data_IF_015101724530
#
_entry.id   IF_015101724530
#
_cell.length_a   1.000
_cell.length_b   1.000
_cell.length_c   1.000
_cell.angle_alpha   90.00
_cell.angle_beta   90.00
_cell.angle_gamma   90.00
#
_symmetry.space_group_name_H-M   'P 1'
#
loop_
_entity.id
_entity.type
_entity.pdbx_description
1 polymer ?
#
# COMPACT_ATOMS: atom_id res chain seq x y z
N UNK A 1 20.33 -0.54 -0.62
CA UNK A 1 19.20 -0.03 0.05
C UNK A 1 18.49 -0.11 -1.65
N UNK A 2 17.69 -1.02 -1.67
CA UNK A 2 16.82 -1.56 -2.93
C UNK A 2 15.44 -0.33 -3.33
N UNK A 3 15.98 0.10 -4.26
CA UNK A 3 14.54 1.35 -4.11
C UNK A 3 13.59 0.17 -4.31
N UNK A 4 12.25 0.81 -3.23
CA UNK A 4 11.46 -0.20 -3.08
C UNK A 4 10.23 0.17 -4.24
N UNK A 5 9.83 1.33 -4.79
CA UNK A 5 9.09 1.62 -5.70
C UNK A 5 9.75 1.35 -7.54
N UNK A 6 10.37 -0.04 -7.60
CA UNK A 6 10.47 -0.11 -9.32
C UNK A 6 9.58 1.11 -9.90
N UNK A 7 9.59 1.66 -10.63
CA UNK A 7 9.35 3.29 -11.17
C UNK A 7 7.81 1.80 -12.24
N UNK A 8 8.58 0.98 -13.08
CA UNK A 8 7.67 0.41 -14.27
C UNK A 8 8.02 -1.29 -14.03
N UNK A 9 7.18 -2.32 -14.63
CA UNK A 9 5.87 -1.86 -15.33
C UNK A 9 5.10 -1.06 -13.97
N UNK A 10 3.91 -0.55 -14.19
CA UNK A 10 2.93 -0.32 -13.15
C UNK A 10 1.60 0.14 -13.62
N UNK A 11 0.93 -0.02 -12.71
CA UNK A 11 -0.55 1.00 -13.28
C UNK A 11 -0.39 2.19 -12.67
N UNK A 12 -0.96 3.33 -13.75
CA UNK A 12 -1.17 4.58 -13.27
C UNK A 12 -2.39 5.39 -13.82
N UNK A 13 -3.26 6.17 -13.49
CA UNK A 13 -4.48 6.59 -13.42
C UNK A 13 -4.57 7.98 -13.11
N UNK A 14 -6.01 8.24 -14.56
CA UNK A 14 -6.89 9.07 -14.16
C UNK A 14 -7.58 9.28 -15.44
N UNK A 15 -9.07 8.95 -15.04
CA UNK A 15 -10.09 8.74 -13.88
C UNK A 15 -9.62 7.39 -13.68
N UNK A 16 -9.47 6.30 -15.03
CA UNK A 16 -8.97 5.15 -14.83
C UNK A 16 -7.81 4.64 -15.01
N UNK A 17 -7.48 3.11 -14.25
CA UNK A 17 -6.16 2.30 -14.35
C UNK A 17 -6.08 2.13 -15.74
N UNK A 18 -4.38 2.42 -15.69
CA UNK A 18 -3.85 1.53 -17.21
C UNK A 18 -2.82 1.30 -16.78
N UNK A 19 -2.22 0.61 -17.81
CA UNK A 19 -0.94 -0.09 -17.88
C UNK A 19 0.53 0.52 -18.19
N UNK A 20 1.24 0.54 -17.64
CA UNK A 20 2.12 1.43 -17.67
C UNK A 20 3.72 0.41 -18.10
N UNK A 21 4.30 -0.06 -19.00
CA UNK A 21 5.59 -0.80 -19.34
C UNK A 21 6.42 -0.34 -18.90
N UNK A 22 6.91 0.94 -19.43
CA UNK A 22 7.82 1.89 -19.71
C UNK A 22 7.98 3.14 -18.64
N UNK A 23 9.07 3.32 -18.71
CA UNK A 23 9.28 5.03 -17.79
C UNK A 23 9.32 6.33 -19.00
N UNK A 24 9.38 5.67 -20.12
CA UNK A 24 9.30 6.44 -21.25
C UNK A 24 7.50 7.02 -21.46
N UNK A 25 6.55 5.93 -21.73
CA UNK A 25 5.42 5.97 -21.46
C UNK A 25 4.76 6.74 -20.18
N UNK A 26 5.46 6.46 -18.77
CA UNK A 26 4.99 7.30 -17.59
C UNK A 26 5.58 8.50 -17.97
N UNK A 27 6.83 8.94 -18.18
CA UNK A 27 6.83 10.00 -18.82
C UNK A 27 6.03 11.07 -19.58
N UNK A 28 5.33 10.66 -20.54
CA UNK A 28 4.79 10.89 -21.31
C UNK A 28 3.48 11.28 -20.31
N UNK A 29 2.77 10.47 -19.90
CA UNK A 29 1.36 10.70 -18.79
C UNK A 29 2.02 11.35 -18.30
N UNK A 30 2.78 11.20 -17.60
CA UNK A 30 3.18 12.87 -16.93
C UNK A 30 3.34 14.18 -17.23
N UNK A 31 3.23 14.29 -18.16
CA UNK A 31 4.36 15.48 -18.73
C UNK A 31 2.03 15.93 -19.50
N UNK A 32 1.53 15.13 -19.92
CA UNK A 32 0.11 15.55 -20.25
C UNK A 32 -0.65 15.77 -19.41
N UNK A 33 -0.34 15.17 -18.02
CA UNK A 33 -1.56 15.68 -16.93
C UNK A 33 -0.70 16.16 -16.11
N UNK A 34 0.95 16.29 -15.96
CA UNK A 34 1.54 17.27 -14.57
C UNK A 34 0.44 18.76 -15.00
N UNK A 35 -0.07 18.93 -13.90
CA UNK A 35 -0.87 20.79 -12.97
C UNK A 35 -2.10 20.66 -14.14
N UNK A 36 -2.18 19.55 -14.67
CA UNK A 36 -3.71 19.88 -15.23
C UNK A 36 -4.69 18.89 -15.11
N UNK A 37 -4.56 17.76 -14.34
CA UNK A 37 -5.36 16.91 -13.34
C UNK A 37 -4.69 16.50 -12.84
N UNK A 38 -5.20 16.02 -10.89
CA UNK A 38 -4.46 14.93 -10.16
C UNK A 38 -4.53 13.91 -11.45
N UNK A 39 -3.32 12.72 -11.02
CA UNK A 39 -3.09 11.49 -11.34
C UNK A 39 -2.67 10.46 -10.10
N UNK A 40 -1.98 9.37 -10.39
CA UNK A 40 -1.76 8.72 -9.06
C UNK A 40 -1.34 7.41 -9.76
N UNK A 41 -0.64 6.56 -9.13
CA UNK A 41 -0.13 5.40 -9.53
C UNK A 41 -0.43 4.06 -8.21
N UNK A 42 -0.12 3.03 -8.94
CA UNK A 42 -1.00 1.83 -7.86
C UNK A 42 0.54 2.02 -7.16
N UNK A 43 0.00 1.19 -5.84
CA UNK A 43 0.64 1.00 -4.23
C UNK A 43 1.29 -0.24 -4.69
N UNK A 44 0.86 -1.23 -5.64
CA UNK A 44 1.58 -2.90 -5.78
C UNK A 44 2.75 -2.53 -6.99
N UNK A 45 3.31 -3.20 -7.19
CA UNK A 45 4.46 -3.44 -7.74
C UNK A 45 4.07 -4.59 -8.92
N UNK A 46 3.75 -4.60 -10.00
CA UNK A 46 3.64 -6.20 -10.96
C UNK A 46 5.19 -6.47 -11.27
N UNK A 47 4.60 -7.64 -11.98
CA UNK A 47 5.91 -8.51 -12.93
C UNK A 47 5.76 -8.71 -14.03
N UNK A 48 4.04 -8.13 -13.93
CA UNK A 48 3.87 -8.30 -15.43
C UNK A 48 2.36 -7.52 -14.98
N UNK A 49 1.17 -7.77 -16.26
CA UNK A 49 -0.14 -6.87 -16.06
C UNK A 49 -1.09 -7.61 -15.25
N UNK A 50 -0.71 -9.11 -14.91
CA UNK A 50 -1.44 -9.56 -14.05
C UNK A 50 -1.25 -10.06 -12.64
N UNK A 51 -0.06 -10.03 -12.58
CA UNK A 51 0.95 -10.12 -11.82
C UNK A 51 1.55 -9.64 -10.72
N UNK A 52 0.51 -8.87 -9.37
CA UNK A 52 0.91 -7.98 -8.37
C UNK A 52 2.12 -8.96 -7.69
N UNK A 53 3.37 -7.97 -7.63
CA UNK A 53 4.67 -8.04 -6.07
C UNK A 53 4.05 -7.89 -4.99
N UNK A 54 4.06 -8.55 -4.22
CA UNK A 54 3.20 -8.32 -2.53
C UNK A 54 4.56 -8.16 -1.64
N UNK A 55 4.89 -6.75 -1.44
CA UNK A 55 6.16 -6.30 -0.98
C UNK A 55 5.78 -5.41 0.47
N UNK A 56 4.90 -5.47 0.47
CA UNK A 56 3.87 -4.62 1.98
C UNK A 56 2.62 -5.01 2.74
N UNK A 57 2.55 -4.87 3.84
CA UNK A 57 1.47 -4.92 4.53
C UNK A 57 1.35 -3.53 4.94
N UNK A 58 -0.23 -3.13 4.37
CA UNK A 58 -0.83 -1.68 3.48
C UNK A 58 -1.82 -1.46 5.11
N UNK A 59 -1.82 -0.68 5.52
CA UNK A 59 -2.62 0.35 6.35
C UNK A 59 -3.02 1.44 6.06
N UNK A 60 -4.48 1.33 6.55
CA UNK A 60 -5.11 2.84 5.90
C UNK A 60 -5.43 3.08 7.63
N UNK A 61 -5.16 3.99 7.57
CA UNK A 61 -5.94 4.94 9.33
C UNK A 61 -5.99 6.25 9.16
N UNK A 62 -7.44 5.84 8.39
CA UNK A 62 -8.01 7.29 8.36
C UNK A 62 -8.91 7.64 9.86
N UNK A 63 -9.53 8.88 9.71
CA UNK A 63 -10.76 9.48 11.00
C UNK A 63 -11.60 10.73 10.22
N UNK A 64 -13.06 10.61 10.80
CA UNK A 64 -13.18 11.99 9.89
C UNK A 64 -13.84 12.90 10.69
N UNK A 65 -13.67 12.54 11.90
CA UNK A 65 -13.51 13.41 12.96
C UNK A 65 -12.37 14.24 13.52
N UNK A 66 -11.51 13.14 13.66
CA UNK A 66 -10.09 14.04 14.11
C UNK A 66 -8.97 13.94 13.62
N UNK A 67 -7.96 14.20 12.93
CA UNK A 67 -6.92 13.51 12.99
C UNK A 67 -5.43 13.14 14.03
N UNK A 68 -5.97 13.17 15.33
CA UNK A 68 -5.17 12.78 16.40
C UNK A 68 -5.63 11.50 16.83
N UNK A 69 -6.21 10.53 16.21
CA UNK A 69 -6.88 9.19 16.42
C UNK A 69 -5.94 8.38 15.31
N UNK A 70 -6.08 9.08 13.99
CA UNK A 70 -4.52 7.96 13.26
C UNK A 70 -3.56 8.61 13.77
N UNK A 71 -2.99 9.75 14.30
CA UNK A 71 -1.37 10.36 14.28
C UNK A 71 -1.15 9.44 15.77
N UNK A 72 -1.83 8.89 16.76
CA UNK A 72 -1.76 8.40 17.84
C UNK A 72 -1.71 6.69 17.20
N UNK A 73 -2.34 6.21 16.74
CA UNK A 73 -2.47 4.90 15.95
C UNK A 73 -1.50 4.58 15.13
N UNK A 74 -1.00 5.77 14.32
CA UNK A 74 0.19 5.27 13.38
C UNK A 74 1.23 5.45 13.94
N UNK A 75 1.99 6.05 15.12
CA UNK A 75 2.85 5.75 16.41
C UNK A 75 2.59 4.27 16.69
N UNK A 76 1.63 4.00 17.32
CA UNK A 76 1.61 2.24 18.25
C UNK A 76 2.41 1.53 16.88
N UNK A 77 1.33 1.55 15.79
CA UNK A 77 1.75 0.67 14.97
C UNK A 77 3.42 0.60 14.01
N UNK A 78 4.12 2.04 13.94
CA UNK A 78 5.01 2.24 13.75
C UNK A 78 6.35 1.80 15.00
N UNK A 79 6.26 1.85 16.26
CA UNK A 79 6.71 1.51 17.36
C UNK A 79 6.78 -0.41 17.26
N UNK A 80 5.40 -0.88 16.74
CA UNK A 80 5.30 -1.84 17.40
C UNK A 80 6.25 -2.92 15.52
N UNK A 81 6.53 -2.04 14.61
CA UNK A 81 7.51 -1.98 13.69
C UNK A 81 8.46 -2.53 14.08
N UNK A 82 9.03 -1.16 14.76
CA UNK A 82 10.34 -0.82 14.89
C UNK A 82 10.89 -2.11 16.24
N UNK A 83 10.09 -2.49 17.32
CA UNK A 83 10.09 -3.64 18.32
C UNK A 83 10.47 -4.78 17.48
N UNK A 84 9.74 -5.19 16.17
CA UNK A 84 9.75 -6.22 15.53
C UNK A 84 11.08 -6.21 13.98
N UNK A 85 11.68 -5.66 14.02
CA UNK A 85 12.59 -5.07 13.18
C UNK A 85 12.10 -5.34 11.86
N UNK A 86 10.97 -4.77 11.86
CA UNK A 86 9.98 -4.38 10.17
C UNK A 86 10.14 -3.43 9.86
N UNK A 87 10.93 -3.17 9.17
CA UNK A 87 10.69 -1.77 8.35
C UNK A 87 9.38 -0.89 7.64
N UNK A 88 9.88 0.32 7.63
CA UNK A 88 8.46 0.54 7.65
C UNK A 88 8.32 2.23 6.63
N UNK A 89 7.12 2.35 6.02
CA UNK A 89 6.99 3.54 5.06
C UNK A 89 5.55 4.12 5.26
N UNK A 90 5.77 5.61 6.06
CA UNK A 90 4.60 6.32 6.68
C UNK A 90 4.63 7.58 5.75
N UNK A 91 3.07 7.48 5.12
CA UNK A 91 2.37 8.75 4.39
C UNK A 91 1.64 9.16 5.12
N UNK A 92 1.34 10.82 4.90
CA UNK A 92 0.08 11.54 5.01
C UNK A 92 -1.32 11.08 3.98
N UNK A 93 -2.08 10.91 4.00
CA UNK A 93 -3.07 11.01 3.47
C UNK A 93 -3.56 11.89 2.65
N UNK A 94 -3.29 13.15 3.08
CA UNK A 94 -3.91 14.28 2.40
C UNK A 94 -4.91 15.21 3.08
N UNK A 95 -5.44 14.55 3.92
CA UNK A 95 -6.38 14.89 5.06
C UNK A 95 -6.91 14.50 6.08
N UNK A 96 -7.37 12.89 5.68
CA UNK A 96 -8.00 11.93 7.01
C UNK A 96 -7.03 10.94 7.76
N UNK A 97 -5.42 11.29 7.36
CA UNK A 97 -5.07 10.16 8.31
C UNK A 97 -3.61 9.92 7.44
N UNK A 98 -3.51 8.47 7.76
CA UNK A 98 -2.09 7.87 7.34
C UNK A 98 -1.97 6.40 6.40
N UNK A 99 -1.82 6.41 6.01
CA UNK A 99 -0.94 4.76 5.27
C UNK A 99 0.33 4.76 6.04
N UNK A 100 0.49 3.44 6.38
CA UNK A 100 1.77 2.72 6.70
C UNK A 100 1.68 1.21 5.67
N UNK A 101 2.79 1.45 5.26
CA UNK A 101 3.23 0.29 4.15
C UNK A 101 4.31 -0.54 5.40
N UNK A 102 4.23 -1.68 5.82
CA UNK A 102 5.33 -2.58 6.45
C UNK A 102 5.51 -3.42 5.80
N UNK A 103 7.12 -3.29 5.47
CA UNK A 103 7.87 -4.13 4.38
C UNK A 103 8.28 -5.35 4.55
N UNK A 104 7.82 -6.01 3.64
CA UNK A 104 8.00 -7.72 3.82
C UNK A 104 9.17 -8.15 2.38
N UNK A 105 9.72 -9.53 2.72
CA UNK A 105 9.81 -9.95 1.54
C UNK A 105 8.77 -10.66 0.53
N UNK A 106 9.32 -10.00 -0.72
CA UNK A 106 8.39 -9.82 -1.77
C UNK A 106 8.10 -11.13 -2.04
N UNK A 107 6.71 -11.35 -2.38
CA UNK A 107 6.23 -12.27 -2.69
C UNK A 107 5.06 -12.30 -4.21
N UNK A 108 5.23 -13.24 -5.07
CA UNK A 108 4.69 -13.59 -6.35
C UNK A 108 3.74 -14.50 -6.47
N UNK A 109 2.17 -14.53 -5.76
CA UNK A 109 1.39 -15.27 -6.13
C UNK A 109 1.61 -16.12 -7.32
N UNK A 110 1.32 -17.44 -7.88
CA UNK A 110 1.41 -17.73 -8.74
C UNK A 110 0.21 -18.48 -9.60
N UNK A 111 -0.87 -18.56 -8.79
CA UNK A 111 -1.99 -19.36 -9.35
C UNK A 111 -3.14 -18.47 -8.75
N UNK A 112 -4.46 -18.51 -8.70
CA UNK A 112 -5.44 -17.79 -8.06
C UNK A 112 -6.00 -18.38 -6.99
N UNK A 113 -5.39 -20.14 -6.73
CA UNK A 113 -5.32 -20.18 -4.74
C UNK A 113 -4.46 -20.00 -4.15
N UNK A 114 -3.00 -19.60 -4.57
CA UNK A 114 -1.90 -19.18 -3.81
C UNK A 114 -2.48 -17.19 -3.54
N UNK A 115 -3.34 -16.69 -4.82
CA UNK A 115 -3.31 -15.14 -4.28
C UNK A 115 -4.51 -15.50 -3.28
N UNK A 116 -5.37 -16.23 -3.41
CA UNK A 116 -6.42 -15.73 -1.95
C UNK A 116 -5.84 -16.91 -0.75
N UNK A 117 -4.92 -17.39 -0.54
CA UNK A 117 -4.17 -17.97 0.40
C UNK A 117 -3.30 -16.32 1.18
N UNK A 118 -2.99 -15.84 0.19
CA UNK A 118 -1.79 -14.79 0.38
C UNK A 118 -2.51 -13.43 1.14
N UNK A 119 -3.96 -13.42 0.41
CA UNK A 119 -4.57 -12.46 1.11
C UNK A 119 -5.02 -12.60 2.76
N UNK A 120 -5.82 -14.21 2.50
CA UNK A 120 -6.06 -14.46 3.90
C UNK A 120 -4.73 -14.28 5.01
N UNK A 121 -3.88 -14.92 4.75
CA UNK A 121 -2.68 -14.64 5.43
C UNK A 121 -2.57 -13.33 5.82
N UNK A 122 -2.20 -12.07 4.71
CA UNK A 122 -1.96 -10.92 5.04
C UNK A 122 -3.07 -9.91 5.83
N UNK A 123 -4.61 -10.79 5.94
CA UNK A 123 -5.18 -9.99 6.47
C UNK A 123 -5.40 -10.56 8.03
N UNK A 124 -5.09 -11.93 8.11
CA UNK A 124 -4.91 -12.58 9.17
C UNK A 124 -3.93 -11.86 10.63
N UNK A 125 -2.52 -11.77 9.59
CA UNK A 125 -1.13 -10.59 10.24
C UNK A 125 -1.76 -9.79 10.30
N UNK A 126 -2.47 -8.61 9.84
CA UNK A 126 -3.06 -7.37 10.18
C UNK A 126 -3.52 -7.64 11.07
N UNK A 127 -4.79 -8.26 11.17
CA UNK A 127 -5.91 -8.13 12.35
C UNK A 127 -5.05 -8.41 14.09
N UNK A 128 -3.58 -9.63 13.71
CA UNK A 128 -2.51 -9.75 14.59
C UNK A 128 -2.31 -8.44 15.04
N UNK A 129 -1.66 -7.46 14.29
CA UNK A 129 -1.07 -6.30 14.37
C UNK A 129 -1.71 -5.14 14.64
N UNK A 130 -3.00 -4.70 14.28
CA UNK A 130 -3.88 -4.13 15.01
C UNK A 130 -4.30 -4.81 16.30
N UNK A 131 -4.44 -5.59 16.68
CA UNK A 131 -4.81 -6.46 17.82
C UNK A 131 -3.34 -6.00 18.69
N UNK A 132 -2.24 -6.51 18.45
CA UNK A 132 -1.14 -5.96 19.58
C UNK A 132 -0.81 -4.51 19.51
N UNK A 133 -0.83 -3.97 18.44
CA UNK A 133 -0.49 -2.56 18.65
C UNK A 133 -1.83 -1.54 19.25
N UNK A 134 -2.81 -2.77 19.99
CA UNK A 134 -4.00 -1.49 20.48
C UNK A 134 -4.18 -0.49 19.13
N UNK A 135 -4.64 -0.38 18.25
CA UNK A 135 -5.22 0.54 17.28
C UNK A 135 -6.77 0.93 17.02
N UNK A 136 -7.08 2.31 17.32
CA UNK A 136 -8.49 2.30 17.73
C UNK A 136 -9.06 2.84 15.93
N UNK A 137 -10.25 1.84 16.02
CA UNK A 137 -11.11 1.92 14.48
C UNK A 137 -10.09 1.41 13.07
N UNK A 138 -10.75 0.37 12.59
CA UNK A 138 -10.43 -0.10 11.48
C UNK A 138 -11.89 0.17 10.64
N UNK A 139 -12.05 0.49 8.96
CA UNK A 139 -12.76 0.58 8.13
C UNK A 139 -12.17 -0.66 7.95
N UNK A 140 -13.57 -2.04 7.66
CA UNK A 140 -12.51 -3.73 7.15
C UNK A 140 -12.02 -3.55 5.70
N UNK A 141 -12.59 -2.48 4.96
CA UNK A 141 -11.98 -3.11 3.72
C UNK A 141 -10.63 -2.88 3.03
N UNK A 142 -9.67 -2.53 3.82
CA UNK A 142 -7.94 -2.61 3.80
C UNK A 142 -7.43 -3.53 3.82
N UNK A 143 -7.34 -4.61 4.78
CA UNK A 143 -6.63 -5.50 5.02
C UNK A 143 -6.60 -6.96 3.83
N UNK A 144 -5.85 -7.31 3.39
CA UNK A 144 -5.69 -7.82 2.48
C UNK A 144 -5.97 -7.78 0.60
N UNK A 145 -5.83 -6.25 0.76
CA UNK A 145 -6.42 -5.62 -0.48
C UNK A 145 -4.93 -6.29 -1.43
N UNK A 146 -5.51 -7.51 -2.44
CA UNK A 146 -5.11 -7.76 -3.37
C UNK A 146 -6.45 -7.84 -4.39
N UNK A 147 -6.18 -7.16 -5.53
CA UNK A 147 -7.09 -7.21 -6.22
C UNK A 147 -6.70 -7.98 -7.82
#
# INVERSE_FOLDING_TARGET
MTIMFKEMPRYIGFPNQFWCESKFAFNSFEKMFKNKAPFFVSTFRFKDKNTPIIDNLYFDIDSYFSIRVPYRNIKRLKNYCEKKDIPTLINFSGGKGFHLYALIKPMIPTSPVSKQSIRDLMYSVQMRIAKESKIEAYDEPTFGRIR
#
